data_IF_592179160017
#
_entry.id   IF_592179160017
#
_cell.length_a   1.000
_cell.length_b   1.000
_cell.length_c   1.000
_cell.angle_alpha   90.00
_cell.angle_beta   90.00
_cell.angle_gamma   90.00
#
_symmetry.space_group_name_H-M   'P 1'
#
loop_
_entity.id
_entity.type
_entity.pdbx_description
1 polymer ?
#
# COMPACT_ATOMS: atom_id res chain seq x y z
N UNK A 1 -52.70 37.12 46.57
CA UNK A 1 -51.26 36.90 46.48
C UNK A 1 -51.58 35.74 44.77
N UNK A 2 -51.25 36.26 44.36
CA UNK A 2 -50.67 35.72 42.85
C UNK A 2 -49.16 35.64 42.61
N UNK A 3 -49.07 34.27 42.66
CA UNK A 3 -47.53 33.66 42.41
C UNK A 3 -47.59 33.27 41.47
N UNK A 4 -46.91 34.14 40.28
CA UNK A 4 -45.88 34.00 39.20
C UNK A 4 -45.13 32.72 39.25
N UNK A 5 -45.14 31.02 38.84
CA UNK A 5 -44.29 30.29 38.25
C UNK A 5 -43.52 30.96 37.35
N UNK A 6 -42.01 31.19 37.80
CA UNK A 6 -41.33 30.99 36.54
C UNK A 6 -40.60 29.88 35.94
N UNK A 7 -40.87 29.67 34.81
CA UNK A 7 -40.39 27.97 33.98
C UNK A 7 -38.84 28.67 33.47
N UNK A 8 -37.58 28.44 33.96
CA UNK A 8 -36.62 28.66 33.79
C UNK A 8 -36.45 27.80 32.55
N UNK A 9 -36.12 28.10 31.04
CA UNK A 9 -36.04 27.58 29.84
C UNK A 9 -34.53 27.24 30.59
N UNK A 10 -34.36 26.33 30.12
CA UNK A 10 -33.17 25.68 30.24
C UNK A 10 -32.27 25.45 29.08
N UNK A 11 -31.59 25.95 28.60
CA UNK A 11 -31.19 26.21 27.12
C UNK A 11 -29.61 25.00 27.20
N UNK A 12 -30.19 24.03 26.72
CA UNK A 12 -29.14 22.82 26.12
C UNK A 12 -28.07 23.52 25.43
N UNK A 13 -26.84 23.81 25.47
CA UNK A 13 -25.75 24.34 25.32
C UNK A 13 -25.30 23.43 24.37
N UNK A 14 -24.82 23.12 22.99
CA UNK A 14 -24.74 21.90 22.56
C UNK A 14 -22.85 21.52 23.38
N UNK A 15 -22.91 20.23 23.92
CA UNK A 15 -21.82 20.43 24.51
C UNK A 15 -20.46 20.52 22.80
N UNK A 16 -19.73 21.35 22.92
CA UNK A 16 -18.85 21.66 21.68
C UNK A 16 -18.16 20.14 22.21
N UNK A 17 -18.38 19.14 20.72
CA UNK A 17 -17.35 17.88 20.40
C UNK A 17 -16.22 18.87 20.17
N UNK A 18 -15.67 18.71 21.52
CA UNK A 18 -14.02 18.77 21.43
C UNK A 18 -12.99 17.93 20.20
N UNK A 19 -12.45 18.46 19.10
CA UNK A 19 -11.92 18.46 18.34
C UNK A 19 -10.92 17.76 19.18
N UNK A 20 -10.87 16.09 18.60
CA UNK A 20 -9.94 15.17 18.86
C UNK A 20 -8.48 15.76 18.09
N UNK A 21 -7.35 14.99 19.08
CA UNK A 21 -5.77 15.49 18.57
C UNK A 21 -6.00 14.78 17.09
N UNK A 22 -5.94 14.36 16.62
CA UNK A 22 -6.22 13.50 15.10
C UNK A 22 -7.58 14.25 14.21
N UNK A 23 -8.36 14.98 14.52
CA UNK A 23 -9.45 15.42 13.78
C UNK A 23 -8.64 16.44 12.73
N UNK A 24 -8.49 15.80 11.36
CA UNK A 24 -8.09 16.68 10.76
C UNK A 24 -6.71 16.05 10.24
N UNK A 25 -5.81 14.90 10.88
CA UNK A 25 -4.89 14.45 10.22
C UNK A 25 -4.87 14.10 9.22
N UNK A 26 -3.77 14.57 8.27
CA UNK A 26 -3.79 14.09 6.75
C UNK A 26 -2.25 13.15 6.74
N UNK A 27 -1.98 12.10 6.31
CA UNK A 27 -1.26 11.27 6.02
C UNK A 27 0.42 12.41 5.68
N UNK A 28 1.31 12.09 6.26
CA UNK A 28 2.29 12.46 5.38
C UNK A 28 2.69 12.48 4.35
N UNK A 29 3.32 13.38 3.52
CA UNK A 29 3.60 12.92 2.04
C UNK A 29 4.64 11.83 1.65
N UNK A 30 5.14 11.36 2.67
CA UNK A 30 6.40 10.47 2.55
C UNK A 30 5.02 9.17 2.19
N UNK A 31 3.97 8.90 3.06
CA UNK A 31 3.08 8.03 3.00
C UNK A 31 2.62 7.67 1.52
N UNK A 32 2.87 8.32 0.92
CA UNK A 32 2.25 8.30 -0.98
C UNK A 32 0.90 8.65 -0.47
N UNK A 33 -0.13 9.25 0.33
CA UNK A 33 -1.54 8.66 -0.62
C UNK A 33 -2.07 9.15 -1.79
N UNK A 34 -3.12 8.92 -2.12
CA UNK A 34 -3.53 8.75 -3.51
C UNK A 34 -4.06 9.88 -3.85
N UNK A 35 -4.37 10.72 -2.90
CA UNK A 35 -4.68 12.11 -3.20
C UNK A 35 -3.47 13.38 -3.99
N UNK A 36 -2.22 13.06 -3.03
CA UNK A 36 -1.11 13.52 -3.20
C UNK A 36 0.35 12.46 -4.02
N UNK A 37 -0.03 11.58 -4.54
CA UNK A 37 0.64 10.32 -5.23
C UNK A 37 1.61 10.34 -6.50
N UNK A 38 0.84 12.08 -6.99
CA UNK A 38 0.83 12.29 -8.51
C UNK A 38 2.53 13.46 -8.21
N UNK A 39 2.56 13.48 -6.73
CA UNK A 39 3.94 14.18 -6.04
C UNK A 39 5.23 13.18 -6.16
N UNK A 40 5.28 11.67 -6.59
CA UNK A 40 6.15 11.17 -6.52
C UNK A 40 6.49 10.53 -7.60
N UNK A 41 5.99 11.16 -8.93
CA UNK A 41 6.17 11.25 -10.38
C UNK A 41 7.77 11.02 -10.34
N UNK A 42 8.99 10.30 -10.96
CA UNK A 42 9.76 10.72 -11.74
C UNK A 42 10.16 12.23 -12.75
N UNK A 43 10.38 13.42 -12.55
CA UNK A 43 10.52 14.13 -13.09
C UNK A 43 11.55 13.56 -14.13
N UNK A 44 11.30 14.10 -15.67
CA UNK A 44 12.22 14.16 -16.53
C UNK A 44 13.55 14.76 -16.46
N UNK A 45 14.70 14.85 -17.03
CA UNK A 45 15.78 15.88 -16.85
C UNK A 45 15.39 17.07 -17.80
N UNK A 46 16.13 18.29 -17.60
CA UNK A 46 15.89 19.12 -18.18
C UNK A 46 16.69 19.25 -19.49
N UNK A 47 16.40 19.61 -20.63
CA UNK A 47 17.37 19.60 -21.91
C UNK A 47 18.76 20.14 -21.68
N UNK A 48 19.00 20.73 -20.92
CA UNK A 48 20.94 20.67 -20.65
C UNK A 48 21.58 19.52 -19.93
N UNK A 49 20.31 18.96 -18.79
CA UNK A 49 20.42 17.81 -18.04
C UNK A 49 20.62 16.86 -19.01
N UNK A 50 20.13 16.41 -19.77
CA UNK A 50 19.84 15.49 -20.71
C UNK A 50 20.55 15.48 -21.90
N UNK A 51 21.34 16.83 -22.51
CA UNK A 51 22.36 16.69 -23.14
C UNK A 51 23.72 16.32 -22.64
N UNK A 52 23.99 16.12 -21.34
CA UNK A 52 24.88 15.76 -20.76
C UNK A 52 24.90 13.93 -20.29
N UNK A 53 23.80 13.72 -20.75
CA UNK A 53 24.15 12.11 -20.39
C UNK A 53 24.38 11.36 -21.74
N UNK A 54 24.28 10.26 -22.00
CA UNK A 54 24.63 9.50 -22.90
C UNK A 54 23.30 8.16 -23.17
N UNK A 55 23.16 8.06 -22.17
CA UNK A 55 23.52 6.75 -21.59
C UNK A 55 22.27 6.51 -19.68
N UNK A 56 21.24 5.92 -19.99
CA UNK A 56 20.71 5.35 -18.71
C UNK A 56 21.22 3.74 -18.47
N UNK A 57 22.04 4.03 -17.32
CA UNK A 57 22.83 2.34 -17.54
C UNK A 57 21.45 1.15 -16.64
N UNK A 58 20.95 2.01 -15.57
CA UNK A 58 20.83 0.93 -14.30
C UNK A 58 19.75 2.05 -13.68
N UNK A 59 19.18 1.52 -12.74
CA UNK A 59 17.91 1.91 -11.93
C UNK A 59 17.95 1.02 -10.78
N UNK A 60 18.24 1.54 -9.29
CA UNK A 60 18.03 0.94 -8.84
C UNK A 60 16.53 1.56 -7.47
N UNK A 61 15.46 0.87 -7.20
CA UNK A 61 14.36 1.21 -7.05
C UNK A 61 14.09 0.26 -5.36
N UNK A 62 14.18 1.37 -4.18
CA UNK A 62 13.56 0.98 -2.84
C UNK A 62 12.83 1.50 -2.08
N UNK A 63 11.94 0.60 -1.93
CA UNK A 63 10.31 0.99 -1.63
C UNK A 63 9.61 0.26 -0.68
N UNK A 64 9.50 1.30 0.22
CA UNK A 64 8.77 0.56 1.65
C UNK A 64 7.43 0.09 1.01
N UNK A 65 6.64 -0.60 1.76
CA UNK A 65 5.24 -1.28 1.45
C UNK A 65 4.59 0.00 1.08
N UNK A 66 3.10 -0.89 1.03
CA UNK A 66 1.95 0.24 1.01
C UNK A 66 1.19 0.24 2.18
N UNK A 67 -0.08 1.04 1.98
CA UNK A 67 -1.11 1.01 3.23
C UNK A 67 -1.52 -0.35 3.77
N UNK A 68 -1.01 -0.33 5.07
CA UNK A 68 -1.70 -2.02 5.50
C UNK A 68 -2.63 -1.40 6.87
N UNK A 69 -3.43 -2.81 7.62
CA UNK A 69 -3.61 -3.32 8.70
C UNK A 69 -2.78 -2.57 9.85
N UNK A 70 -3.56 -2.41 11.05
CA UNK A 70 -2.26 -2.31 12.06
C UNK A 70 -1.23 -3.57 12.26
N UNK A 71 -0.29 -3.55 12.99
CA UNK A 71 0.34 -4.62 13.21
C UNK A 71 0.41 -4.94 14.54
N UNK A 72 0.01 -4.51 15.19
CA UNK A 72 -0.42 -4.74 16.40
C UNK A 72 -1.71 -4.00 17.28
N UNK A 73 -1.51 -3.97 18.21
CA UNK A 73 -2.81 -3.63 19.20
C UNK A 73 -1.79 -2.07 19.42
N UNK A 74 -2.30 -1.14 18.87
CA UNK A 74 -1.54 0.41 19.15
C UNK A 74 -2.48 0.96 20.09
N UNK A 75 -2.04 1.04 20.95
CA UNK A 75 -1.98 1.67 22.58
C UNK A 75 -2.09 2.87 22.05
N UNK A 76 -1.85 3.80 21.32
CA UNK A 76 -1.69 5.27 21.26
C UNK A 76 -3.28 5.73 21.11
N UNK A 77 -3.72 5.29 20.71
CA UNK A 77 -5.50 5.88 20.31
C UNK A 77 -6.09 5.66 21.56
N UNK A 78 -6.85 5.63 22.50
CA UNK A 78 -7.57 5.50 23.83
C UNK A 78 -9.03 6.28 23.59
N UNK A 79 -8.87 6.96 22.66
CA UNK A 79 -10.24 7.82 22.30
C UNK A 79 -10.90 6.88 21.24
N UNK A 80 -12.22 6.25 21.53
CA UNK A 80 -12.92 5.52 21.10
C UNK A 80 -13.13 5.41 19.31
N UNK A 81 -13.33 6.69 19.33
CA UNK A 81 -13.35 7.11 17.41
C UNK A 81 -12.57 7.53 17.17
N UNK A 82 -11.32 6.99 17.37
CA UNK A 82 -10.14 6.83 16.20
C UNK A 82 -9.20 5.53 16.65
N UNK A 83 -9.76 4.94 17.30
CA UNK A 83 -9.02 3.76 17.63
C UNK A 83 -9.20 2.73 16.32
N UNK A 84 -8.21 2.35 15.77
CA UNK A 84 -8.09 1.56 14.41
C UNK A 84 -8.20 0.24 15.10
N UNK A 85 -8.23 -0.18 16.50
CA UNK A 85 -8.90 -1.67 16.69
C UNK A 85 -10.13 -1.76 17.11
N UNK A 86 -11.10 -0.85 16.58
CA UNK A 86 -12.57 -0.43 16.76
C UNK A 86 -13.05 -0.55 15.19
N UNK A 87 -12.32 -0.29 14.32
CA UNK A 87 -12.71 -0.12 12.64
C UNK A 87 -12.94 -1.58 12.23
N UNK A 88 -13.36 -1.70 11.51
CA UNK A 88 -13.58 -2.80 10.59
C UNK A 88 -12.81 -3.16 9.43
N UNK A 89 -11.80 -4.07 9.70
CA UNK A 89 -10.58 -4.26 8.20
C UNK A 89 -11.19 -5.35 7.22
N UNK A 90 -11.39 -4.87 6.32
CA UNK A 90 -11.83 -5.40 4.78
C UNK A 90 -10.55 -5.44 3.66
N UNK A 91 -10.10 -7.26 3.98
CA UNK A 91 -8.67 -6.95 3.15
C UNK A 91 -9.22 -8.20 2.11
N UNK A 92 -9.15 -7.71 0.49
CA UNK A 92 -9.14 -8.55 -0.58
C UNK A 92 -8.23 -8.97 -0.87
N UNK A 93 -6.39 -9.26 -0.03
CA UNK A 93 -5.42 -9.89 -0.46
C UNK A 93 -5.85 -11.44 -0.02
N UNK A 94 -5.67 -12.47 -0.61
CA UNK A 94 -5.75 -13.56 -0.89
C UNK A 94 -4.49 -13.75 -0.83
N UNK A 95 -3.67 -14.73 0.58
CA UNK A 95 -2.51 -15.13 0.84
C UNK A 95 -2.62 -16.69 0.59
N UNK A 96 -1.68 -17.08 -0.20
CA UNK A 96 -1.95 -19.01 -0.71
C UNK A 96 -0.34 -19.08 -0.01
N UNK A 97 -1.13 -20.43 0.74
CA UNK A 97 0.58 -21.02 1.28
C UNK A 97 0.76 -22.10 0.55
N UNK A 98 2.37 -22.41 0.17
CA UNK A 98 2.73 -23.86 -0.32
C UNK A 98 3.53 -24.13 0.42
N UNK A 99 3.46 -25.22 0.68
CA UNK A 99 4.71 -26.36 0.88
C UNK A 99 5.59 -27.10 0.16
N UNK A 100 6.97 -27.05 -0.52
CA UNK A 100 7.42 -27.92 -1.59
C UNK A 100 8.15 -28.83 -0.37
N UNK A 101 6.79 -30.21 -0.03
CA UNK A 101 8.07 -31.31 0.55
C UNK A 101 8.39 -32.49 -0.29
N UNK A 102 8.53 -32.02 -1.68
CA UNK A 102 9.33 -32.88 -2.94
C UNK A 102 10.59 -32.73 -2.73
N UNK A 103 11.34 -34.09 -2.56
CA UNK A 103 12.25 -34.07 -2.12
C UNK A 103 13.38 -34.43 -3.73
N UNK A 104 12.86 -33.96 -5.11
CA UNK A 104 13.25 -34.24 -6.49
C UNK A 104 13.36 -33.21 -6.85
N UNK A 105 14.43 -32.28 -6.93
CA UNK A 105 14.55 -31.52 -7.47
C UNK A 105 14.12 -30.79 -9.13
N UNK A 106 13.87 -31.47 -9.72
CA UNK A 106 13.29 -31.60 -10.84
C UNK A 106 11.81 -31.35 -10.84
N UNK A 107 11.06 -31.49 -9.73
CA UNK A 107 9.65 -31.18 -9.64
C UNK A 107 9.78 -30.41 -8.60
N UNK A 108 10.51 -29.37 -8.20
CA UNK A 108 10.51 -28.56 -7.70
C UNK A 108 9.34 -27.51 -7.86
N UNK A 109 8.88 -27.11 -6.92
CA UNK A 109 7.60 -25.72 -7.07
C UNK A 109 6.37 -25.12 -6.48
N UNK A 110 5.32 -24.87 -6.74
CA UNK A 110 4.27 -24.88 -6.15
C UNK A 110 3.42 -26.33 -5.61
N UNK A 111 3.46 -27.07 -4.59
CA UNK A 111 2.94 -27.76 -4.44
C UNK A 111 1.31 -27.33 -4.03
N UNK A 112 0.71 -28.60 -3.38
CA UNK A 112 -0.46 -28.11 -3.06
C UNK A 112 -0.76 -26.43 -2.73
N UNK A 113 -1.89 -25.81 -3.26
CA UNK A 113 -1.96 -24.33 -2.82
C UNK A 113 -2.92 -24.08 -1.79
N UNK A 114 -2.79 -23.80 -0.30
CA UNK A 114 -3.67 -23.88 0.33
C UNK A 114 -4.35 -21.91 0.32
N UNK A 115 -5.59 -21.87 0.27
CA UNK A 115 -5.79 -20.91 0.85
C UNK A 115 -6.21 -19.95 1.80
N UNK A 116 -5.70 -19.20 2.39
CA UNK A 116 -5.18 -18.68 3.88
C UNK A 116 -6.39 -17.25 4.01
N UNK A 117 -7.57 -18.08 5.09
CA UNK A 117 -8.55 -16.91 4.86
C UNK A 117 -8.61 -16.70 6.63
N UNK A 118 -9.04 -15.28 6.73
CA UNK A 118 -9.38 -14.98 8.68
C UNK A 118 -11.03 -15.32 8.50
N UNK A 119 -10.81 -15.60 10.15
CA UNK A 119 -12.65 -15.68 9.98
C UNK A 119 -12.97 -14.50 11.24
N UNK A 120 -14.14 -14.14 10.45
CA UNK A 120 -14.18 -12.42 11.44
C UNK A 120 -14.96 -13.08 13.19
N UNK A 121 -14.32 -12.43 14.13
CA UNK A 121 -14.44 -12.62 15.58
C UNK A 121 -13.58 -13.74 16.17
N UNK A 122 -12.49 -14.16 15.21
CA UNK A 122 -11.68 -15.00 15.80
C UNK A 122 -10.04 -14.41 15.08
N UNK A 123 -10.03 -13.27 14.52
CA UNK A 123 -8.87 -12.79 14.59
C UNK A 123 -8.90 -11.47 15.33
N UNK A 124 -7.39 -10.68 15.79
CA UNK A 124 -7.44 -9.58 16.72
C UNK A 124 -7.99 -8.55 15.93
N UNK A 125 -7.87 -8.00 14.45
CA UNK A 125 -8.56 -7.41 14.20
C UNK A 125 -9.90 -7.47 13.91
N UNK A 126 -10.73 -7.09 13.78
CA UNK A 126 -12.22 -7.33 13.23
C UNK A 126 -12.48 -6.64 11.94
N UNK A 127 -13.19 -8.13 11.03
CA UNK A 127 -13.21 -8.50 10.22
C UNK A 127 -12.06 -9.85 9.52
N UNK A 128 -11.45 -9.44 8.25
CA UNK A 128 -10.70 -10.89 7.36
C UNK A 128 -9.58 -10.43 7.36
N UNK A 129 -8.62 -9.26 7.58
CA UNK A 129 -7.26 -8.77 7.37
C UNK A 129 -6.52 -9.39 8.48
N UNK A 130 -5.24 -10.11 7.83
CA UNK A 130 -4.64 -10.79 8.64
C UNK A 130 -3.73 -9.10 9.36
N UNK A 131 -3.06 -9.12 10.43
CA UNK A 131 -2.15 -8.11 11.08
C UNK A 131 -1.30 -7.64 10.24
N UNK A 132 -0.83 -6.55 10.26
CA UNK A 132 -0.19 -5.77 9.41
C UNK A 132 -0.15 -6.38 8.02
N UNK A 133 -1.04 -7.05 7.22
CA UNK A 133 -1.70 -7.17 6.13
C UNK A 133 -1.94 -5.90 5.27
N UNK A 134 -1.65 -5.77 4.13
CA UNK A 134 -1.24 -4.85 3.06
C UNK A 134 -2.86 -5.27 2.30
N UNK A 135 -3.78 -3.54 2.91
CA UNK A 135 -4.76 -3.17 2.50
C UNK A 135 -5.02 -3.28 0.54
N UNK A 136 -5.89 -3.29 0.06
CA UNK A 136 -6.52 -2.56 -1.38
C UNK A 136 -5.67 -1.22 -1.65
N UNK A 137 -5.90 -0.33 -0.92
CA UNK A 137 -4.95 0.70 -0.90
C UNK A 137 -3.72 0.89 -1.03
N UNK A 138 -2.75 0.30 -0.06
CA UNK A 138 -1.65 0.01 -0.21
C UNK A 138 -0.68 -0.81 -1.97
N UNK A 139 -2.14 -1.92 -1.97
CA UNK A 139 -1.70 -2.56 -3.38
C UNK A 139 -1.68 -1.20 -4.41
N UNK A 140 -2.96 -0.68 -4.46
CA UNK A 140 -3.00 0.89 -5.57
C UNK A 140 -2.20 1.63 -5.70
N UNK A 141 -1.74 1.84 -4.15
CA UNK A 141 -0.33 2.76 -3.93
C UNK A 141 0.74 2.30 -4.87
N UNK A 142 1.18 1.06 -4.82
CA UNK A 142 2.30 0.41 -5.71
C UNK A 142 2.27 0.05 -6.97
N UNK A 143 0.60 -0.18 -7.77
CA UNK A 143 0.70 -0.01 -8.69
C UNK A 143 0.73 1.40 -9.86
N UNK A 144 0.53 2.35 -8.57
CA UNK A 144 0.42 3.36 -9.59
C UNK A 144 2.21 3.91 -9.36
N UNK A 145 2.89 3.82 -8.26
CA UNK A 145 4.41 3.92 -8.30
C UNK A 145 5.05 2.85 -9.42
N UNK A 146 4.34 1.59 -9.76
CA UNK A 146 4.86 1.06 -10.88
C UNK A 146 4.65 1.43 -12.50
N UNK A 147 3.46 2.32 -12.52
CA UNK A 147 3.07 3.15 -13.27
C UNK A 147 4.17 4.44 -13.79
N UNK A 148 4.24 4.64 -12.67
CA UNK A 148 5.40 6.01 -13.06
C UNK A 148 6.43 5.31 -12.97
N UNK A 149 7.00 4.56 -12.58
CA UNK A 149 8.53 3.68 -13.45
C UNK A 149 8.19 3.30 -14.81
N UNK A 150 7.23 2.34 -15.26
CA UNK A 150 6.91 2.57 -16.54
C UNK A 150 7.11 3.91 -17.53
N UNK A 151 6.41 4.91 -17.07
CA UNK A 151 6.29 5.93 -18.22
C UNK A 151 7.56 6.55 -17.77
N UNK A 152 8.61 6.83 -17.06
CA UNK A 152 10.04 7.02 -16.69
C UNK A 152 10.96 6.26 -17.63
N UNK A 153 10.87 4.48 -17.20
CA UNK A 153 11.96 3.57 -17.68
C UNK A 153 11.70 2.88 -19.10
N UNK A 154 10.70 2.54 -19.77
CA UNK A 154 10.08 2.02 -20.70
C UNK A 154 9.44 3.38 -21.75
N UNK A 155 10.49 2.85 -22.67
CA UNK A 155 9.62 2.83 -23.95
C UNK A 155 11.38 3.10 -25.23
N UNK A 156 11.34 4.19 -25.65
CA UNK A 156 11.98 4.64 -26.61
C UNK A 156 13.63 5.49 -26.48
N UNK A 157 14.17 5.66 -26.81
CA UNK A 157 15.58 6.86 -26.35
C UNK A 157 16.96 5.79 -25.21
N UNK A 158 17.79 6.68 -24.93
CA UNK A 158 18.87 6.43 -24.73
C UNK A 158 18.61 6.39 -22.73
N UNK A 159 17.53 7.30 -22.17
CA UNK A 159 17.34 7.59 -20.90
C UNK A 159 15.96 6.70 -21.05
N UNK A 160 16.05 5.19 -21.63
CA UNK A 160 14.77 4.09 -21.73
C UNK A 160 15.59 3.02 -20.99
N UNK A 161 15.30 2.14 -19.88
CA UNK A 161 15.75 0.85 -19.58
C UNK A 161 15.61 -0.40 -20.50
N UNK A 162 14.02 -0.44 -20.43
CA UNK A 162 13.65 -1.47 -21.14
C UNK A 162 12.48 -0.71 -22.31
N UNK A 163 12.65 -1.51 -23.68
CA UNK A 163 12.12 -1.02 -25.31
C UNK A 163 10.88 -1.64 -24.74
N UNK A 164 10.00 -2.57 -24.11
CA UNK A 164 8.95 -2.14 -23.65
C UNK A 164 7.85 -3.07 -22.36
N UNK A 165 6.80 -2.90 -22.19
CA UNK A 165 6.38 -3.12 -20.85
C UNK A 165 6.20 -4.43 -20.63
N UNK A 166 6.07 -5.57 -21.82
CA UNK A 166 5.90 -6.71 -21.75
C UNK A 166 6.88 -7.46 -21.61
N UNK A 167 6.98 -7.92 -20.24
CA UNK A 167 7.60 -8.88 -19.60
C UNK A 167 7.94 -10.21 -20.12
N UNK A 168 7.32 -10.70 -21.22
CA UNK A 168 7.74 -12.01 -21.81
C UNK A 168 8.95 -11.61 -23.52
N UNK A 169 8.68 -10.39 -23.44
CA UNK A 169 9.99 -9.54 -24.48
C UNK A 169 10.99 -9.22 -23.79
N UNK A 170 11.44 -9.22 -22.36
CA UNK A 170 12.87 -8.68 -21.97
C UNK A 170 13.45 -9.93 -21.48
N UNK A 171 14.90 -10.05 -21.38
CA UNK A 171 15.51 -10.49 -21.27
C UNK A 171 15.69 -10.49 -19.55
N UNK A 172 15.54 -11.42 -18.36
CA UNK A 172 14.84 -11.61 -17.41
C UNK A 172 16.12 -11.71 -16.13
N UNK A 173 17.08 -11.67 -16.67
CA UNK A 173 18.39 -11.33 -16.14
C UNK A 173 18.83 -9.82 -15.92
N UNK A 174 18.11 -9.03 -16.72
CA UNK A 174 18.30 -7.47 -16.72
C UNK A 174 17.28 -7.01 -15.67
N UNK A 175 16.47 -7.94 -14.64
CA UNK A 175 15.57 -7.83 -13.53
C UNK A 175 15.80 -8.48 -12.16
N UNK A 176 16.82 -7.69 -11.42
CA UNK A 176 16.61 -8.24 -10.09
C UNK A 176 15.68 -7.57 -9.45
N UNK A 177 14.89 -8.67 -8.36
CA UNK A 177 14.00 -8.50 -7.46
C UNK A 177 14.32 -9.35 -6.23
N UNK A 178 14.37 -8.37 -5.19
CA UNK A 178 14.43 -8.81 -3.92
C UNK A 178 13.77 -8.28 -2.51
N UNK A 179 12.74 -8.39 -1.82
CA UNK A 179 11.81 -8.56 -0.68
C UNK A 179 12.49 -8.74 0.79
N UNK A 180 11.51 -7.86 1.85
CA UNK A 180 11.65 -9.14 3.11
C UNK A 180 10.68 -9.88 3.34
N UNK A 181 10.88 -10.62 4.26
CA UNK A 181 9.96 -12.22 4.07
C UNK A 181 8.64 -11.74 4.91
N UNK A 182 7.89 -10.57 4.50
CA UNK A 182 7.02 -10.10 5.33
C UNK A 182 5.68 -10.08 3.74
N UNK A 183 4.59 -10.73 4.00
CA UNK A 183 3.04 -11.04 3.26
C UNK A 183 3.14 -9.10 2.63
N UNK A 184 3.21 -8.48 3.35
CA UNK A 184 2.78 -7.35 3.03
C UNK A 184 3.99 -6.05 1.94
N UNK A 185 5.02 -6.81 2.26
CA UNK A 185 6.10 -6.43 1.01
C UNK A 185 6.77 -7.11 -0.22
N UNK A 186 6.05 -8.70 -0.07
CA UNK A 186 6.27 -9.52 -1.22
C UNK A 186 4.55 -8.67 -2.01
N UNK A 187 3.60 -8.73 -1.23
CA UNK A 187 2.22 -8.18 -2.41
C UNK A 187 2.45 -6.68 -2.61
N UNK A 188 3.24 -5.79 -2.10
CA UNK A 188 3.62 -4.67 -2.82
C UNK A 188 4.51 -4.23 -3.55
N UNK A 189 5.71 -5.32 -3.86
CA UNK A 189 6.73 -5.87 -4.90
C UNK A 189 5.75 -6.29 -5.87
N UNK A 190 4.93 -7.29 -6.09
CA UNK A 190 3.92 -7.94 -6.95
C UNK A 190 3.38 -6.35 -7.69
N UNK A 191 2.40 -5.59 -6.72
CA UNK A 191 1.52 -4.45 -7.74
C UNK A 191 2.50 -3.75 -7.86
N UNK A 192 3.96 -3.26 -7.61
CA UNK A 192 4.90 -2.54 -8.25
C UNK A 192 5.47 -3.25 -9.82
N UNK A 193 5.38 -4.30 -9.88
CA UNK A 193 5.56 -4.75 -10.97
C UNK A 193 5.13 -5.35 -12.13
N UNK A 194 3.74 -5.18 -11.62
CA UNK A 194 2.16 -5.44 -12.20
C UNK A 194 1.66 -4.03 -12.75
N UNK A 195 2.10 -3.14 -12.42
CA UNK A 195 1.95 -1.24 -12.69
C UNK A 195 3.48 -0.97 -13.61
N UNK A 196 4.04 -1.36 -13.28
CA UNK A 196 5.32 -1.48 -14.28
C UNK A 196 5.40 -2.61 -15.62
N UNK A 197 4.96 -3.52 -15.35
CA UNK A 197 5.04 -4.56 -16.81
C UNK A 197 3.28 -5.27 -16.54
N UNK A 198 2.47 -4.35 -17.16
CA UNK A 198 1.78 -5.35 -16.79
C UNK A 198 0.91 -6.54 -17.57
N UNK A 199 -0.06 -7.17 -16.95
CA UNK A 199 -0.16 -8.08 -17.92
C UNK A 199 -0.59 -7.81 -19.42
N UNK A 200 -0.99 -8.51 -20.21
CA UNK A 200 -0.79 -8.32 -21.93
C UNK A 200 -3.09 -8.77 -21.59
#
# INVERSE_FOLDING_TARGET
>A
MRVSFLVAALVAVPAAVMAGPYDGWAPHRYCNDMDGIEASRIPPLTPEQAELVESLEQVQIIARHGARAPYAKLFCWDAHKHNPMNAEWDCTTTSVSSQDINSDEHSKGFGRLYRKSYMDGHNILKGNCVIGGLLPLGRQQHKTNGRFLRDAYVGGGSLKLFPTANLSHLELSEIYLRSDDQERTLGSGQALVDGLFPDD
#
